data_IF_469217007470
#
_entry.id   IF_469217007470
#
_cell.length_a   1.000
_cell.length_b   1.000
_cell.length_c   1.000
_cell.angle_alpha   90.00
_cell.angle_beta   90.00
_cell.angle_gamma   90.00
#
_symmetry.space_group_name_H-M   'P 1'
#
loop_
_entity.id
_entity.type
_entity.pdbx_description
1 polymer ?
#
# COMPACT_ATOMS: atom_id res chain seq x y z
N UNK A 1 5.73 4.87 -4.71
CA UNK A 1 5.12 5.74 -5.44
C UNK A 1 5.82 5.76 -6.90
N UNK A 2 5.10 5.02 -7.85
CA UNK A 2 6.15 5.15 -9.03
C UNK A 2 5.69 6.05 -10.24
N UNK A 3 6.44 6.92 -11.22
CA UNK A 3 6.40 8.24 -11.86
C UNK A 3 5.29 8.39 -12.22
N UNK A 4 4.60 7.50 -13.05
CA UNK A 4 3.52 7.13 -13.94
C UNK A 4 2.04 7.29 -13.25
N UNK A 5 2.14 6.99 -12.16
CA UNK A 5 1.06 7.61 -11.42
C UNK A 5 0.69 8.89 -11.08
N UNK A 6 2.12 9.39 -11.24
CA UNK A 6 2.17 11.30 -10.96
C UNK A 6 1.79 11.66 -12.25
N UNK A 7 2.29 11.25 -13.13
CA UNK A 7 2.01 11.42 -14.22
C UNK A 7 0.50 11.46 -15.16
N UNK A 8 0.06 9.98 -14.89
CA UNK A 8 -1.20 10.27 -15.36
C UNK A 8 -2.89 10.29 -14.59
N UNK A 9 -1.90 10.71 -12.87
CA UNK A 9 -3.39 11.23 -11.87
C UNK A 9 -4.51 10.11 -11.83
N UNK A 10 -3.50 8.65 -11.87
CA UNK A 10 -4.56 7.49 -11.77
C UNK A 10 -4.37 7.02 -10.30
N UNK A 11 -4.90 6.74 -9.65
CA UNK A 11 -5.19 6.17 -8.35
C UNK A 11 -4.09 5.39 -7.95
N UNK A 12 -3.57 5.21 -6.66
CA UNK A 12 -2.37 4.60 -6.49
C UNK A 12 -1.83 4.56 -4.89
N UNK A 13 -2.15 3.08 -4.27
CA UNK A 13 -1.45 3.62 -2.63
C UNK A 13 -0.65 2.63 -2.25
N UNK A 14 0.32 3.10 -1.58
CA UNK A 14 1.73 1.85 -1.33
C UNK A 14 0.89 1.18 0.65
N UNK A 15 1.23 -0.17 0.67
CA UNK A 15 0.91 -0.74 1.65
C UNK A 15 2.11 -1.81 2.24
N UNK A 16 2.39 -1.48 3.51
CA UNK A 16 3.50 -2.58 4.14
C UNK A 16 3.07 -4.08 4.14
N UNK A 17 2.58 -5.04 3.72
CA UNK A 17 2.44 -6.40 3.40
C UNK A 17 3.63 -7.50 4.05
N UNK A 18 4.81 -7.30 4.01
CA UNK A 18 5.83 -7.82 3.87
C UNK A 18 6.40 -7.19 4.61
N UNK A 19 7.39 -7.91 5.42
CA UNK A 19 8.71 -7.59 6.74
C UNK A 19 9.83 -8.32 6.51
N UNK A 20 11.11 -7.99 5.88
CA UNK A 20 12.28 -8.71 5.66
C UNK A 20 12.59 -9.73 7.02
N UNK A 21 13.59 -10.55 6.42
CA UNK A 21 14.17 -11.13 8.12
C UNK A 21 15.11 -10.08 9.15
N UNK A 22 15.27 -8.93 8.47
CA UNK A 22 16.32 -7.83 8.81
C UNK A 22 15.71 -6.96 9.59
N UNK A 23 14.26 -7.07 9.57
CA UNK A 23 12.91 -6.38 10.31
C UNK A 23 12.63 -4.73 9.06
N UNK A 24 13.15 -4.83 7.83
CA UNK A 24 12.89 -3.84 7.22
C UNK A 24 11.18 -4.27 6.24
N UNK A 25 10.56 -3.02 6.27
CA UNK A 25 9.49 -3.12 5.66
C UNK A 25 9.11 -3.12 3.85
N UNK A 26 8.36 -4.00 3.54
CA UNK A 26 8.23 -4.36 1.87
C UNK A 26 6.60 -3.57 1.81
N UNK A 27 6.80 -2.63 0.92
CA UNK A 27 5.83 -2.09 0.40
C UNK A 27 5.00 -2.81 -0.92
N UNK A 28 4.12 -2.96 -0.86
CA UNK A 28 3.20 -3.12 -2.19
C UNK A 28 2.60 -2.48 -2.49
N UNK A 29 2.76 -2.03 -4.01
CA UNK A 29 2.34 -1.03 -4.67
C UNK A 29 1.18 -1.35 -5.93
N UNK A 30 -0.11 -0.33 -5.46
CA UNK A 30 -1.13 -1.06 -6.07
C UNK A 30 -1.73 0.48 -7.11
N UNK A 31 -2.50 0.40 -7.93
CA UNK A 31 -3.05 1.28 -8.84
C UNK A 31 -4.37 0.94 -9.25
N UNK A 32 -5.18 2.00 -9.03
CA UNK A 32 -6.69 1.86 -9.79
C UNK A 32 -6.46 1.96 -11.04
N UNK A 33 -7.57 2.66 -11.52
CA UNK A 33 -8.21 3.44 -12.71
C UNK A 33 -8.50 4.53 -12.19
N UNK A 34 -8.72 5.65 -13.42
CA UNK A 34 -9.29 7.33 -12.65
C UNK A 34 -10.28 6.94 -12.42
N UNK A 35 -10.74 7.46 -10.58
CA UNK A 35 -11.76 7.49 -10.54
C UNK A 35 -12.07 6.38 -9.53
N UNK A 36 -11.33 5.72 -9.27
CA UNK A 36 -11.14 3.89 -8.63
C UNK A 36 -10.70 4.31 -7.23
N UNK A 37 -10.73 5.46 -6.53
CA UNK A 37 -10.09 5.20 -5.24
C UNK A 37 -10.82 4.53 -4.31
N UNK A 38 -12.06 4.39 -3.92
CA UNK A 38 -13.09 3.99 -2.96
C UNK A 38 -12.45 2.10 -2.88
N UNK A 39 -12.15 1.67 -4.56
CA UNK A 39 -11.96 0.61 -4.66
C UNK A 39 -10.69 0.21 -4.06
N UNK A 40 -9.63 1.08 -4.15
CA UNK A 40 -8.14 0.97 -3.60
C UNK A 40 -8.20 1.23 -2.50
N UNK A 41 -9.35 1.93 -1.41
CA UNK A 41 -9.59 2.16 -0.09
C UNK A 41 -10.30 0.90 0.65
N UNK A 42 -11.26 -0.22 -0.38
CA UNK A 42 -11.89 -0.61 0.25
C UNK A 42 -11.14 -2.10 -0.03
N UNK A 43 -10.20 -2.31 -0.60
CA UNK A 43 -8.76 -3.08 -0.71
C UNK A 43 -7.62 -2.90 -0.04
N UNK A 44 -7.75 -1.68 0.58
CA UNK A 44 -6.58 -1.25 1.92
C UNK A 44 -7.20 -1.95 3.11
N UNK A 45 -8.29 -1.79 3.55
CA UNK A 45 -9.26 -2.26 4.52
C UNK A 45 -9.38 -3.75 4.85
N UNK A 46 -9.63 -4.43 3.54
CA UNK A 46 -9.56 -5.73 3.67
C UNK A 46 -8.34 -6.33 4.10
N UNK A 47 -6.86 -6.17 3.12
CA UNK A 47 -5.34 -6.52 3.76
C UNK A 47 -5.04 -6.04 4.71
N UNK A 48 -5.95 -4.90 5.56
CA UNK A 48 -5.79 -4.39 6.93
C UNK A 48 -6.44 -5.56 7.79
N UNK A 49 -7.46 -5.60 7.48
CA UNK A 49 -7.83 -6.83 8.49
C UNK A 49 -7.05 -8.31 7.88
N UNK A 50 -6.86 -8.28 6.75
CA UNK A 50 -5.94 -10.10 6.79
C UNK A 50 -4.61 -10.08 7.25
N UNK A 51 -3.78 -9.03 7.20
CA UNK A 51 -2.49 -9.03 7.71
C UNK A 51 -2.33 -7.43 8.32
N UNK A 52 -2.43 -7.66 9.71
CA UNK A 52 -2.77 -6.34 10.80
C UNK A 52 -0.89 -5.60 10.68
N UNK A 53 -0.77 -4.53 9.69
CA UNK A 53 0.69 -3.99 9.67
C UNK A 53 0.75 -2.52 10.60
N UNK A 54 -0.40 -2.02 11.26
CA UNK A 54 0.21 -0.62 12.32
C UNK A 54 0.77 -0.98 13.49
N UNK A 55 0.84 -2.49 14.23
CA UNK A 55 1.54 -2.05 15.52
C UNK A 55 3.01 -3.16 14.67
N UNK A 56 3.39 -2.74 13.38
CA UNK A 56 4.90 -3.01 13.25
C UNK A 56 5.26 -1.71 13.01
N UNK A 57 6.34 -0.89 13.57
CA UNK A 57 7.07 0.18 13.29
C UNK A 57 8.78 -0.38 13.33
N UNK A 58 9.44 0.41 12.52
CA UNK A 58 10.93 -0.23 12.25
C UNK A 58 11.57 0.53 14.00
N UNK A 59 12.28 0.21 14.75
CA UNK A 59 13.49 0.16 15.65
C UNK A 59 14.63 1.51 14.98
N UNK A 60 14.39 2.45 15.47
CA UNK A 60 15.15 4.09 14.85
C UNK A 60 16.84 3.50 15.45
#
# INVERSE_FOLDING_TARGET
MTPLHNATGTPAMSVPLHWTAEGLPMGVHFAGRYGEETTLLALAAELETAQPWFNRVPEL
#
